data_IF_027382421301
#
_entry.id   IF_027382421301
#
_cell.length_a   1.000
_cell.length_b   1.000
_cell.length_c   1.000
_cell.angle_alpha   90.00
_cell.angle_beta   90.00
_cell.angle_gamma   90.00
#
_symmetry.space_group_name_H-M   'P 1'
#
loop_
_entity.id
_entity.type
_entity.pdbx_description
1 polymer ?
#
# COMPACT_ATOMS: atom_id res chain seq x y z
N UNK A 1 -1.60 -28.22 66.16
CA UNK A 1 -3.14 -28.10 65.08
C UNK A 1 -2.89 -26.81 64.54
N UNK A 2 -2.47 -26.89 62.92
CA UNK A 2 -3.19 -26.11 61.85
C UNK A 2 -3.42 -24.79 62.38
N UNK A 3 -2.85 -23.82 61.69
CA UNK A 3 -2.42 -23.24 60.09
C UNK A 3 -2.44 -22.16 59.44
N UNK A 4 -2.30 -21.52 59.14
CA UNK A 4 -2.60 -20.32 57.79
C UNK A 4 -3.14 -19.94 57.04
N UNK A 5 -4.18 -19.64 57.08
CA UNK A 5 -5.19 -19.53 55.96
C UNK A 5 -4.63 -18.16 55.23
N UNK A 6 -4.11 -18.31 53.95
CA UNK A 6 -3.34 -17.51 53.20
C UNK A 6 -4.64 -17.05 51.72
N UNK A 7 -5.03 -15.88 51.34
CA UNK A 7 -5.00 -15.67 50.55
C UNK A 7 -5.70 -15.80 49.30
N UNK A 8 -6.82 -15.51 48.31
CA UNK A 8 -7.16 -15.37 47.75
C UNK A 8 -7.80 -14.64 47.26
N UNK A 9 -7.01 -13.61 46.27
CA UNK A 9 -7.08 -12.25 45.63
C UNK A 9 -6.92 -12.82 44.20
N UNK A 10 -7.84 -13.89 43.50
CA UNK A 10 -7.38 -14.47 42.10
C UNK A 10 -8.75 -14.47 41.37
N UNK A 11 -8.76 -14.14 39.87
CA UNK A 11 -9.55 -14.39 39.00
C UNK A 11 -10.30 -13.09 38.62
N UNK A 12 -9.61 -12.48 37.70
CA UNK A 12 -10.30 -11.53 37.01
C UNK A 12 -8.38 -11.02 35.91
N UNK A 13 -7.90 -12.07 35.16
CA UNK A 13 -6.63 -11.72 34.11
C UNK A 13 -6.82 -12.59 33.09
N UNK A 14 -7.05 -11.64 32.08
CA UNK A 14 -6.23 -11.52 30.82
C UNK A 14 -7.18 -12.75 29.85
N UNK A 15 -8.21 -11.38 28.79
CA UNK A 15 -8.80 -12.48 27.15
C UNK A 15 -8.32 -10.97 26.63
N UNK A 16 -7.49 -9.98 26.36
CA UNK A 16 -7.89 -8.95 25.85
C UNK A 16 -6.45 -8.55 24.66
N UNK A 17 -5.64 -9.56 24.16
CA UNK A 17 -4.65 -9.59 23.50
C UNK A 17 -4.44 -9.81 21.91
N UNK A 18 -5.48 -10.57 21.37
CA UNK A 18 -5.55 -11.50 20.34
C UNK A 18 -5.54 -10.92 19.09
N UNK A 19 -6.59 -9.99 19.19
CA UNK A 19 -6.84 -9.36 17.60
C UNK A 19 -5.92 -8.27 16.66
N UNK A 20 -5.01 -8.06 16.74
CA UNK A 20 -3.96 -7.82 15.85
C UNK A 20 -2.84 -8.77 15.06
N UNK A 21 -3.13 -9.86 15.26
CA UNK A 21 -3.04 -11.13 14.33
C UNK A 21 -2.99 -11.20 13.05
N UNK A 22 -4.27 -10.88 12.65
CA UNK A 22 -4.69 -11.63 11.06
C UNK A 22 -4.58 -10.74 9.94
N UNK A 23 -3.95 -9.62 10.08
CA UNK A 23 -4.14 -8.81 8.89
C UNK A 23 -2.77 -9.85 7.93
N UNK A 24 -3.33 -9.33 6.79
CA UNK A 24 -2.16 -9.69 5.72
C UNK A 24 -0.57 -9.06 5.92
N UNK A 25 0.60 -9.33 6.16
CA UNK A 25 1.47 -9.00 5.63
C UNK A 25 2.59 -9.35 4.37
N UNK A 26 4.00 -8.09 4.83
CA UNK A 26 4.38 -8.37 3.51
C UNK A 26 5.18 -9.77 3.55
N UNK A 27 5.35 -10.31 2.42
CA UNK A 27 6.32 -11.70 2.35
C UNK A 27 7.83 -11.38 3.54
N UNK A 28 7.47 -12.52 3.90
CA UNK A 28 8.97 -12.86 4.50
C UNK A 28 10.31 -12.04 4.00
N UNK A 29 10.83 -11.79 4.05
CA UNK A 29 12.55 -10.73 4.00
C UNK A 29 12.72 -9.87 3.26
N UNK A 30 11.25 -8.92 2.85
CA UNK A 30 10.60 -7.64 3.06
C UNK A 30 10.75 -6.76 3.91
N UNK A 31 11.76 -6.09 4.45
CA UNK A 31 11.38 -5.07 5.32
C UNK A 31 10.79 -3.76 4.98
N UNK A 32 9.77 -3.38 6.36
CA UNK A 32 8.76 -2.22 6.06
C UNK A 32 9.60 -0.77 5.61
N UNK A 33 10.20 -0.67 6.78
CA UNK A 33 10.53 0.33 6.81
C UNK A 33 11.64 1.05 5.79
N UNK A 34 12.34 0.57 4.96
CA UNK A 34 13.27 0.10 3.31
C UNK A 34 12.44 0.41 2.85
N UNK A 35 10.90 -0.51 2.40
CA UNK A 35 10.21 -0.21 1.50
C UNK A 35 9.38 1.31 1.39
N UNK A 36 8.99 1.07 2.49
CA UNK A 36 8.56 2.54 2.63
C UNK A 36 9.42 4.06 2.62
N UNK A 37 10.52 4.14 3.00
CA UNK A 37 11.77 4.95 2.79
C UNK A 37 11.93 4.68 1.03
N UNK A 38 12.15 3.42 0.00
CA UNK A 38 12.53 3.42 -0.95
C UNK A 38 11.10 4.30 -1.69
N UNK A 39 9.92 3.45 -1.41
CA UNK A 39 9.37 4.53 -2.22
C UNK A 39 9.06 5.90 -1.98
N UNK A 40 8.92 6.14 -0.41
CA UNK A 40 9.08 7.99 -0.22
C UNK A 40 9.87 8.80 -0.89
N UNK A 41 10.97 8.12 -1.39
CA UNK A 41 11.97 9.17 -1.75
C UNK A 41 11.66 9.06 -3.85
N UNK A 42 10.94 7.72 -4.15
CA UNK A 42 10.90 7.78 -5.54
C UNK A 42 9.77 8.73 -5.78
N UNK A 43 8.40 8.42 -5.16
CA UNK A 43 7.39 9.68 -5.65
C UNK A 43 6.84 9.66 -4.39
N UNK A 44 6.77 10.07 -2.90
CA UNK A 44 6.54 10.48 -1.86
C UNK A 44 6.19 11.89 -2.48
N UNK A 45 4.86 12.02 -1.88
CA UNK A 45 4.50 13.65 -1.55
C UNK A 45 3.13 13.50 -0.76
N UNK A 46 2.13 14.62 -0.37
CA UNK A 46 0.93 14.74 0.51
C UNK A 46 -0.03 13.99 -0.04
N UNK A 47 -0.32 13.57 -1.37
CA UNK A 47 -1.09 12.87 -2.19
C UNK A 47 -1.01 12.04 -2.93
N UNK A 48 0.40 11.17 -2.25
CA UNK A 48 0.76 10.00 -2.86
C UNK A 48 -0.36 8.86 -1.86
N UNK A 49 -0.36 7.90 -2.91
CA UNK A 49 -0.54 6.34 -2.32
C UNK A 49 -0.03 5.57 -2.92
N UNK A 50 0.79 4.97 -2.54
CA UNK A 50 1.09 3.01 -3.19
C UNK A 50 0.05 2.14 -2.13
N UNK A 51 -0.44 0.91 -2.91
CA UNK A 51 -0.31 -0.36 -2.09
C UNK A 51 -0.34 -1.26 -2.78
N UNK A 52 -0.29 -2.46 -1.83
CA UNK A 52 0.60 -3.71 -2.21
C UNK A 52 -0.70 -5.05 -1.91
N UNK A 53 -0.98 -5.06 -2.89
CA UNK A 53 -2.07 -6.76 -2.48
C UNK A 53 -0.94 -8.17 -3.02
N UNK A 54 -1.34 -9.49 -2.22
CA UNK A 54 -1.45 -10.91 -2.50
C UNK A 54 -1.94 -11.07 -3.68
N UNK A 55 -1.70 -12.34 -4.30
CA UNK A 55 -2.26 -13.17 -5.20
C UNK A 55 -4.16 -13.01 -4.58
N UNK A 56 -4.72 -13.25 -3.54
CA UNK A 56 -5.87 -12.87 -2.90
C UNK A 56 -6.65 -11.77 -3.64
N UNK A 57 -5.74 -10.88 -3.34
CA UNK A 57 -6.17 -9.25 -3.47
C UNK A 57 -6.47 -8.75 -2.34
N UNK A 58 -5.63 -9.45 -1.31
CA UNK A 58 -6.19 -8.63 0.18
C UNK A 58 -4.22 -7.85 0.00
N UNK A 59 -4.52 -6.36 0.52
CA UNK A 59 -3.47 -5.57 1.29
C UNK A 59 -2.62 -5.99 2.08
N UNK A 60 -1.54 -6.00 1.76
CA UNK A 60 -0.03 -6.27 2.54
C UNK A 60 0.79 -5.48 3.04
N UNK A 61 0.54 -4.29 2.20
CA UNK A 61 1.23 -2.59 2.15
C UNK A 61 0.30 -1.48 1.86
N UNK A 62 1.00 -0.83 2.23
CA UNK A 62 0.55 0.54 2.30
C UNK A 62 2.10 1.46 2.58
N UNK A 63 2.24 2.50 1.31
CA UNK A 63 2.84 3.81 1.96
C UNK A 63 1.75 5.08 1.40
N UNK A 64 1.94 6.13 2.25
CA UNK A 64 1.03 7.01 1.90
C UNK A 64 0.28 7.39 3.40
N UNK A 65 -0.61 7.91 3.29
CA UNK A 65 -1.55 8.80 4.31
C UNK A 65 -2.54 8.27 3.94
N UNK A 66 -3.61 7.68 4.88
CA UNK A 66 -4.73 6.83 5.00
C UNK A 66 -5.70 7.93 4.41
N UNK A 67 -5.73 9.38 4.15
CA UNK A 67 -6.72 10.63 3.51
C UNK A 67 -6.05 10.21 1.86
N UNK A 68 -4.95 9.61 1.57
CA UNK A 68 -4.37 9.76 -0.12
C UNK A 68 -4.80 8.75 -0.50
N UNK A 69 -4.85 7.85 0.36
CA UNK A 69 -5.73 6.18 -0.49
C UNK A 69 -6.93 6.12 -0.36
N UNK A 70 -7.56 6.97 0.84
CA UNK A 70 -8.98 6.64 0.93
C UNK A 70 -10.02 7.05 0.16
N UNK A 71 -9.46 8.43 -0.67
CA UNK A 71 -9.79 9.31 -0.94
C UNK A 71 -10.57 8.73 -2.85
N UNK A 72 -11.83 9.49 -3.11
CA UNK A 72 -11.83 9.07 -4.80
C UNK A 72 -11.43 9.95 -5.45
N UNK A 73 -10.57 9.18 -6.31
CA UNK A 73 -9.99 9.89 -7.41
C UNK A 73 -10.33 9.76 -9.18
N UNK A 74 -10.22 10.65 -9.92
CA UNK A 74 -10.66 10.75 -11.49
C UNK A 74 -9.79 8.88 -11.58
N UNK A 75 -10.36 8.39 -12.48
CA UNK A 75 -10.18 6.57 -13.27
C UNK A 75 -9.21 7.08 -14.34
N UNK A 76 -9.10 8.54 -14.69
CA UNK A 76 -8.94 8.89 -16.53
C UNK A 76 -10.09 8.06 -17.96
N UNK A 77 -11.54 7.04 -17.32
CA UNK A 77 -12.54 6.75 -17.83
C UNK A 77 -13.28 7.25 -18.12
N UNK A 78 -13.69 8.47 -17.22
CA UNK A 78 -14.72 9.22 -16.92
C UNK A 78 -15.59 8.98 -15.32
N UNK A 79 -15.20 7.66 -14.90
CA UNK A 79 -15.39 7.31 -13.78
C UNK A 79 -14.26 7.64 -12.51
N UNK A 80 -14.80 7.79 -11.09
CA UNK A 80 -13.77 8.05 -10.04
C UNK A 80 -13.55 6.60 -8.97
N UNK A 81 -12.51 6.38 -8.78
CA UNK A 81 -11.81 5.58 -7.68
C UNK A 81 -11.14 5.62 -6.67
N UNK A 82 -10.88 4.69 -5.49
CA UNK A 82 -10.15 4.48 -4.98
C UNK A 82 -8.75 4.15 -4.95
N UNK A 83 -7.69 4.11 -4.62
CA UNK A 83 -6.54 3.29 -4.53
C UNK A 83 -6.76 1.58 -4.16
N UNK A 84 -7.42 1.43 -3.13
CA UNK A 84 -8.12 -0.02 -2.98
C UNK A 84 -8.78 -0.82 -3.66
N UNK A 85 -9.97 0.27 -4.59
CA UNK A 85 -10.61 -0.37 -5.47
C UNK A 85 -9.67 -0.70 -6.87
N UNK A 86 -9.28 0.16 -6.95
CA UNK A 86 -7.66 -0.01 -8.17
C UNK A 86 -7.15 -0.97 -8.08
N UNK A 87 -6.73 -1.16 -6.63
CA UNK A 87 -5.64 -2.56 -6.76
C UNK A 87 -6.70 -3.72 -6.87
N UNK A 88 -7.44 -3.53 -6.31
CA UNK A 88 -8.03 -5.04 -6.45
C UNK A 88 -8.32 -5.40 -7.55
N UNK A 89 -8.70 -4.11 -8.54
CA UNK A 89 -9.34 -4.51 -10.06
C UNK A 89 -8.27 -4.82 -11.00
N UNK A 90 -6.94 -4.52 -10.15
CA UNK A 90 -5.60 -4.71 -10.89
C UNK A 90 -4.90 -6.37 -10.78
N UNK A 91 -5.54 -6.71 -9.94
CA UNK A 91 -5.34 -8.46 -10.06
C UNK A 91 -5.28 -9.07 -10.96
N UNK A 92 -4.12 -9.48 -11.20
CA UNK A 92 -3.73 -10.98 -12.29
C UNK A 92 -4.11 -10.20 -13.53
N UNK A 93 -3.84 -8.63 -13.23
CA UNK A 93 -3.74 -7.69 -14.91
C UNK A 93 -2.70 -7.42 -15.36
N UNK A 94 -2.04 -7.69 -16.55
CA UNK A 94 -0.85 -6.73 -17.00
C UNK A 94 -1.07 -5.56 -16.01
N UNK A 95 0.11 -4.91 -16.28
CA UNK A 95 0.41 -3.33 -16.09
C UNK A 95 -0.20 -2.33 -16.86
N UNK A 96 -0.31 -1.58 -16.25
CA UNK A 96 -1.22 -0.47 -16.83
C UNK A 96 -0.67 1.04 -16.17
N UNK A 97 -0.96 2.10 -16.86
CA UNK A 97 -0.88 3.66 -16.55
C UNK A 97 -2.21 3.96 -17.00
N UNK A 98 -2.29 5.65 -16.52
CA UNK A 98 -2.70 6.63 -16.56
C UNK A 98 -2.47 7.85 -16.31
N UNK A 99 -2.56 9.17 -16.79
CA UNK A 99 -3.23 10.28 -16.44
C UNK A 99 -4.31 11.16 -17.26
N UNK A 100 -4.95 12.07 -16.41
CA UNK A 100 -5.35 12.95 -16.45
C UNK A 100 -5.96 14.13 -15.57
N UNK A 101 -6.34 15.16 -15.70
CA UNK A 101 -6.75 16.13 -14.92
C UNK A 101 -7.37 15.67 -13.82
N UNK A 102 -7.13 16.49 -12.41
CA UNK A 102 -7.21 16.20 -10.98
C UNK A 102 -8.55 16.08 -11.35
N UNK A 103 -9.49 17.36 -10.96
CA UNK A 103 -10.49 17.93 -10.94
C UNK A 103 -10.28 18.77 -9.85
N UNK A 104 -9.51 18.85 -9.04
CA UNK A 104 -9.12 19.67 -7.97
C UNK A 104 -9.04 21.35 -8.04
N UNK A 105 -9.52 21.89 -7.32
CA UNK A 105 -9.91 23.34 -7.36
C UNK A 105 -8.23 24.06 -7.28
N UNK A 106 -7.16 23.33 -7.58
CA UNK A 106 -5.85 23.28 -8.17
C UNK A 106 -5.64 23.68 -9.66
N UNK A 107 -5.09 24.69 -9.74
CA UNK A 107 -5.18 25.32 -11.60
C UNK A 107 -4.31 24.07 -12.11
N UNK A 108 -4.18 23.32 -12.96
CA UNK A 108 -3.35 22.33 -13.63
C UNK A 108 -2.98 20.90 -13.02
N UNK A 109 -3.51 20.88 -12.02
CA UNK A 109 -3.61 19.85 -10.68
C UNK A 109 -3.82 18.19 -11.72
N UNK A 110 -2.66 17.27 -11.72
CA UNK A 110 -3.34 15.79 -12.61
C UNK A 110 -3.25 14.96 -11.46
N UNK A 111 -4.12 13.62 -12.16
CA UNK A 111 -3.67 12.68 -11.53
C UNK A 111 -2.75 11.42 -12.32
N UNK A 112 -1.48 10.73 -12.05
CA UNK A 112 -1.46 10.04 -12.11
C UNK A 112 -2.14 8.53 -11.66
N UNK A 113 -1.74 7.51 -12.80
CA UNK A 113 -1.94 5.92 -12.19
C UNK A 113 -0.93 5.22 -12.34
N UNK A 114 -0.74 4.29 -11.79
CA UNK A 114 0.24 2.83 -12.41
C UNK A 114 -0.07 1.78 -11.32
N UNK A 115 -0.23 0.91 -11.81
CA UNK A 115 -0.73 -0.43 -11.25
C UNK A 115 -0.15 -2.07 -12.34
N UNK A 116 -0.19 -2.39 -11.77
CA UNK A 116 0.41 -4.17 -12.22
C UNK A 116 0.66 -4.69 -11.41
N UNK A 117 1.61 -6.11 -12.02
CA UNK A 117 2.23 -6.91 -10.89
C UNK A 117 3.83 -6.19 -10.35
N UNK A 118 3.68 -6.39 -9.27
CA UNK A 118 5.48 -6.14 -8.59
C UNK A 118 6.47 -6.47 -9.42
N UNK A 119 7.49 -6.17 -9.75
CA UNK A 119 8.50 -7.01 -11.24
C UNK A 119 9.24 -7.40 -9.62
N UNK A 120 9.84 -8.73 -10.01
CA UNK A 120 10.88 -9.60 -9.14
C UNK A 120 12.22 -8.85 -9.23
N UNK A 121 12.91 -8.73 -8.09
CA UNK A 121 14.47 -8.07 -8.18
C UNK A 121 15.13 -9.45 -8.50
N UNK A 122 16.42 -9.18 -8.85
CA UNK A 122 17.31 -9.91 -9.18
C UNK A 122 17.43 -10.88 -8.30
N UNK A 123 17.67 -12.13 -7.80
CA UNK A 123 17.58 -13.38 -6.99
C UNK A 123 16.67 -13.58 -6.06
N UNK A 124 15.49 -12.61 -6.09
CA UNK A 124 14.55 -13.18 -5.20
C UNK A 124 13.26 -13.70 -6.31
N UNK A 125 12.36 -14.95 -5.60
CA UNK A 125 11.69 -15.19 -5.54
C UNK A 125 10.12 -14.37 -6.62
N UNK A 126 9.39 -14.49 -7.73
CA UNK A 126 7.92 -14.34 -7.62
C UNK A 126 7.38 -14.52 -6.62
N UNK A 127 7.04 -13.13 -6.12
CA UNK A 127 5.79 -13.16 -4.64
C UNK A 127 4.08 -13.28 -5.94
N UNK A 128 4.33 -12.97 -6.65
CA UNK A 128 3.03 -12.67 -7.29
C UNK A 128 2.10 -11.47 -6.56
N UNK A 129 2.76 -10.65 -6.54
CA UNK A 129 2.16 -9.51 -5.66
C UNK A 129 1.75 -8.95 -6.97
N UNK A 130 0.61 -7.49 -6.33
CA UNK A 130 0.20 -6.56 -7.37
C UNK A 130 0.22 -5.29 -6.60
N UNK A 131 0.26 -4.43 -7.46
CA UNK A 131 0.57 -3.09 -6.66
C UNK A 131 -0.46 -1.85 -7.74
N UNK A 132 -1.58 -0.79 -6.46
CA UNK A 132 -1.62 0.86 -7.53
C UNK A 132 -0.10 1.68 -6.75
N UNK A 133 -0.41 2.06 -7.61
CA UNK A 133 0.25 3.83 -7.21
C UNK A 133 -0.44 4.47 -7.97
N UNK A 134 -0.72 6.14 -7.12
CA UNK A 134 -0.99 7.25 -7.58
C UNK A 134 -0.38 8.65 -6.84
N UNK A 135 -0.52 9.45 -7.75
CA UNK A 135 0.03 11.17 -7.11
C UNK A 135 -1.10 11.68 -7.83
N UNK A 136 -1.35 12.90 -6.89
CA UNK A 136 -2.42 13.78 -7.71
C UNK A 136 -1.97 15.03 -7.14
N UNK A 137 -2.18 16.09 -8.27
CA UNK A 137 -1.18 17.55 -7.24
C UNK A 137 -0.94 18.20 -8.62
N UNK A 138 -0.64 19.28 -8.60
CA UNK A 138 0.17 20.25 -9.41
C UNK A 138 1.55 19.81 -10.32
N UNK A 139 1.98 19.26 -9.21
CA UNK A 139 3.51 18.38 -8.91
C UNK A 139 3.36 16.60 -9.39
N UNK A 140 2.51 16.16 -9.46
CA UNK A 140 2.03 14.71 -9.99
C UNK A 140 3.00 14.29 -11.11
N UNK A 141 3.73 13.12 -11.22
CA UNK A 141 3.78 12.60 -12.31
C UNK A 141 3.03 12.40 -13.18
N UNK A 142 3.44 11.72 -14.14
CA UNK A 142 2.78 10.83 -15.18
C UNK A 142 2.72 9.60 -15.15
N UNK A 143 1.36 8.92 -15.12
CA UNK A 143 1.28 7.22 -14.55
C UNK A 143 2.80 6.44 -14.96
N UNK A 144 3.29 6.93 -16.09
CA UNK A 144 4.46 5.79 -16.68
C UNK A 144 5.65 6.22 -15.98
N UNK A 145 5.70 7.34 -15.34
CA UNK A 145 6.56 7.78 -14.71
C UNK A 145 6.58 7.51 -13.49
N UNK A 146 5.63 7.26 -12.68
CA UNK A 146 5.26 6.73 -11.52
C UNK A 146 5.23 5.58 -11.33
N UNK A 147 5.34 4.78 -12.57
CA UNK A 147 5.09 2.86 -12.98
C UNK A 147 7.18 2.48 -12.59
N UNK A 148 7.41 3.73 -13.54
CA UNK A 148 9.25 3.25 -13.21
C UNK A 148 9.77 3.76 -12.04
N UNK A 149 9.33 4.69 -11.38
CA UNK A 149 10.15 4.88 -9.99
C UNK A 149 9.83 3.92 -8.94
N UNK A 150 8.42 3.94 -9.18
CA UNK A 150 8.27 2.92 -7.63
C UNK A 150 8.54 1.61 -7.98
N UNK A 151 8.64 0.91 -9.45
CA UNK A 151 9.02 -0.40 -10.02
C UNK A 151 10.70 -0.66 -9.61
N UNK A 152 11.01 0.86 -9.91
CA UNK A 152 12.74 0.51 -9.11
C UNK A 152 13.04 0.78 -7.98
N UNK A 153 11.80 1.35 -6.96
CA UNK A 153 11.87 1.54 -5.55
C UNK A 153 11.60 0.37 -5.26
N UNK A 154 10.67 -0.55 -5.81
CA UNK A 154 10.76 -1.88 -5.15
C UNK A 154 11.72 -2.89 -5.44
N UNK A 155 12.39 -3.00 -6.57
CA UNK A 155 13.42 -3.93 -6.42
C UNK A 155 14.42 -3.48 -5.72
N UNK A 156 14.80 -2.03 -5.70
CA UNK A 156 15.83 -1.74 -4.43
C UNK A 156 15.70 -2.16 -2.73
N UNK A 157 13.75 -2.12 -2.67
CA UNK A 157 13.66 -2.62 -1.55
C UNK A 157 13.42 -4.55 -1.26
N UNK A 158 14.13 -5.42 -2.06
CA UNK A 158 14.05 -6.34 -2.13
C UNK A 158 12.98 -6.87 -2.36
N UNK A 159 11.79 -6.48 -3.08
CA UNK A 159 10.51 -6.89 -4.05
C UNK A 159 11.15 -7.76 -5.41
#
# INVERSE_FOLDING_TARGET
MRGVVAVALAGLTLCSLSLAACAPKLPKGVDDANLTLAVGRAIGGPNTCVEIANDKGQRVWRGGGYIGCARPLPACDGTTTTADAALKAAVGKLAHFASCPSGSDVPGATVGWAMGPVPTGAGQPDRHLTYVAMMEGDRALPGVEIQDRVEHAFKKAGL
#
